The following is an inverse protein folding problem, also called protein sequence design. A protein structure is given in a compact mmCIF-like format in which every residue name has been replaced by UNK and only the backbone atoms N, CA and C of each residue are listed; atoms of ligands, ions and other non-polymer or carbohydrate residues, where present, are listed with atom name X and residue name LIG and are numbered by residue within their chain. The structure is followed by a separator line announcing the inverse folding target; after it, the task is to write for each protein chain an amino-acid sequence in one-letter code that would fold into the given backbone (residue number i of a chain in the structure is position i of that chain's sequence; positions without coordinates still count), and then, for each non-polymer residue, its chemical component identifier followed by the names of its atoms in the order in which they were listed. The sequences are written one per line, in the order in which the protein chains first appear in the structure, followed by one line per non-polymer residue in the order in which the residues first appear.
data_IF_507684687993
#
_entry.id   IF_507684687993
#
_cell.length_a   1.000
_cell.length_b   1.000
_cell.length_c   1.000
_cell.angle_alpha   90.00
_cell.angle_beta   90.00
_cell.angle_gamma   90.00
#
_symmetry.space_group_name_H-M   'P 1'
#
loop_
_entity.id
_entity.type
_entity.pdbx_description
1 polymer ?
#
# COMPACT_ATOMS: atom_id res chain seq x y z
N UNK A 1 13.31 -13.69 17.49
CA UNK A 1 14.34 -13.98 17.60
C UNK A 1 14.59 -14.20 18.87
N UNK A 2 14.15 -13.65 19.68
CA UNK A 2 14.31 -14.02 21.26
C UNK A 2 13.83 -15.42 21.58
N UNK A 3 13.06 -16.05 21.33
CA UNK A 3 12.70 -17.63 21.65
C UNK A 3 13.80 -18.53 20.96
N UNK A 4 14.76 -18.30 19.39
CA UNK A 4 15.82 -18.80 18.81
C UNK A 4 16.85 -19.00 19.87
N UNK A 5 17.26 -17.27 20.41
CA UNK A 5 18.19 -17.15 21.06
C UNK A 5 17.97 -17.80 22.37
N UNK A 6 17.24 -18.03 23.03
CA UNK A 6 17.13 -18.42 24.35
C UNK A 6 17.17 -19.98 23.90
N UNK A 7 16.80 -20.95 23.12
CA UNK A 7 16.56 -22.23 23.02
C UNK A 7 18.37 -22.52 22.46
N UNK A 8 18.53 -21.86 21.81
CA UNK A 8 20.28 -21.92 21.40
C UNK A 8 21.23 -21.79 22.64
N UNK A 9 20.75 -20.95 23.39
CA UNK A 9 21.61 -21.14 25.09
C UNK A 9 21.13 -21.99 25.71
N UNK A 10 20.05 -22.53 25.61
CA UNK A 10 19.66 -23.68 26.57
C UNK A 10 20.04 -24.73 25.82
N UNK A 11 20.32 -24.88 24.73
CA UNK A 11 20.52 -26.38 23.74
C UNK A 11 19.11 -27.16 23.76
N UNK A 12 18.23 -25.97 23.77
CA UNK A 12 17.07 -26.70 22.85
C UNK A 12 16.30 -26.71 21.43
N UNK A 13 16.27 -27.47 20.68
CA UNK A 13 16.05 -27.87 19.13
C UNK A 13 15.02 -26.53 19.28
N UNK A 14 15.11 -26.28 17.74
CA UNK A 14 14.10 -24.94 17.69
C UNK A 14 13.16 -25.40 16.83
N UNK A 15 12.67 -26.51 16.90
CA UNK A 15 11.29 -27.07 16.50
C UNK A 15 10.28 -26.66 17.21
N UNK A 16 9.43 -26.45 16.73
CA UNK A 16 7.45 -25.67 17.02
C UNK A 16 6.93 -26.26 17.40
N UNK A 17 6.13 -27.06 18.26
CA UNK A 17 4.68 -28.00 18.79
C UNK A 17 5.19 -29.24 17.62
N UNK A 18 6.59 -29.77 17.67
CA UNK A 18 6.69 -31.08 17.14
C UNK A 18 5.92 -32.31 18.27
N UNK A 19 5.69 -33.33 17.66
CA UNK A 19 5.35 -34.28 18.80
C UNK A 19 6.78 -35.31 19.35
N UNK A 20 8.00 -34.81 19.31
CA UNK A 20 8.99 -34.98 19.35
C UNK A 20 8.79 -34.18 21.32
N UNK A 21 9.72 -34.83 22.22
CA UNK A 21 9.64 -34.78 23.27
C UNK A 21 10.56 -33.14 23.80
N UNK A 22 11.16 -33.29 23.13
CA UNK A 22 12.31 -31.40 23.01
C UNK A 22 11.55 -30.54 21.92
N UNK A 23 12.04 -29.51 22.60
CA UNK A 23 11.78 -28.55 21.64
C UNK A 23 10.77 -27.33 21.81
N UNK A 24 10.30 -26.73 21.57
CA UNK A 24 9.73 -25.03 21.78
C UNK A 24 8.07 -25.47 21.94
N UNK A 25 7.19 -25.82 22.66
CA UNK A 25 5.62 -25.82 23.16
C UNK A 25 5.15 -24.80 23.09
N UNK A 26 4.04 -24.50 22.47
CA UNK A 26 3.38 -23.74 23.07
C UNK A 26 2.42 -23.80 23.82
N UNK A 27 1.46 -22.88 24.21
CA UNK A 27 0.35 -23.09 25.45
C UNK A 27 -0.84 -24.06 23.93
N UNK A 28 -0.79 -23.86 23.13
CA UNK A 28 -1.69 -24.36 22.37
C UNK A 28 -1.36 -25.49 22.30
N UNK A 29 0.07 -26.35 21.96
CA UNK A 29 0.05 -27.46 22.22
C UNK A 29 0.04 -28.20 23.00
N UNK A 30 0.29 -27.76 24.25
CA UNK A 30 0.48 -27.97 25.90
C UNK A 30 -1.36 -28.47 26.05
N UNK A 31 -1.89 -27.69 25.50
CA UNK A 31 -3.71 -27.36 25.83
C UNK A 31 -4.04 -28.74 25.15
N UNK A 32 -4.02 -29.26 24.15
CA UNK A 32 -4.41 -30.11 22.79
C UNK A 32 -3.83 -31.63 23.22
N UNK A 33 -2.58 -31.82 23.43
CA UNK A 33 -1.93 -32.46 23.39
C UNK A 33 -1.26 -33.09 24.58
N UNK A 34 -1.58 -32.61 25.71
CA UNK A 34 -0.65 -33.49 27.15
C UNK A 34 -1.94 -34.10 27.38
N UNK A 35 -1.85 -35.26 28.38
CA UNK A 35 -2.85 -36.09 29.11
C UNK A 35 -3.72 -35.50 29.73
N UNK A 36 -3.35 -34.81 30.43
CA UNK A 36 -4.45 -33.98 32.06
C UNK A 36 -4.59 -32.92 31.61
N UNK A 37 -4.79 -32.06 30.25
CA UNK A 37 -5.27 -30.31 30.13
C UNK A 37 -4.73 -29.62 31.07
N UNK A 38 -3.58 -29.48 31.22
CA UNK A 38 -2.77 -28.74 32.26
C UNK A 38 -3.21 -27.26 32.09
N UNK A 39 -3.35 -26.74 30.25
CA UNK A 39 -3.79 -25.52 30.74
C UNK A 39 -4.88 -25.24 29.40
N UNK A 40 -5.53 -23.99 29.56
CA UNK A 40 -6.54 -23.52 29.27
C UNK A 40 -6.35 -22.43 28.05
N UNK A 41 -5.22 -22.24 28.09
CA UNK A 41 -4.87 -20.84 26.76
C UNK A 41 -4.25 -21.71 25.76
N UNK A 42 -5.10 -20.65 24.81
CA UNK A 42 -4.35 -21.40 23.59
C UNK A 42 -3.45 -20.23 23.14
N UNK A 43 -3.25 -19.28 23.20
CA UNK A 43 -1.87 -18.40 22.61
C UNK A 43 -0.81 -18.88 22.48
N UNK A 44 0.11 -18.78 21.13
CA UNK A 44 0.18 -17.30 20.67
C UNK A 44 -0.79 -17.15 19.69
N UNK A 45 -1.50 -18.03 19.25
CA UNK A 45 -1.91 -18.22 17.60
C UNK A 45 -3.34 -17.54 16.91
N UNK A 46 -4.20 -17.22 18.53
CA UNK A 46 -5.66 -15.95 18.44
C UNK A 46 -4.31 -14.74 18.24
N UNK A 47 -3.45 -14.24 19.05
CA UNK A 47 -2.87 -13.02 19.32
C UNK A 47 -2.15 -12.79 17.84
N UNK A 48 -1.72 -13.70 17.60
CA UNK A 48 -0.64 -13.46 16.41
C UNK A 48 -1.59 -13.19 14.92
N UNK A 49 -2.74 -13.78 14.88
CA UNK A 49 -3.73 -14.09 14.36
C UNK A 49 -4.23 -12.38 14.11
N UNK A 50 -4.30 -11.88 15.20
CA UNK A 50 -4.36 -10.49 14.97
C UNK A 50 -3.34 -9.57 14.00
N UNK A 51 -2.76 -9.87 13.67
CA UNK A 51 -1.05 -9.26 13.26
C UNK A 51 -1.14 -9.79 11.69
N UNK A 52 -1.92 -10.78 11.77
CA UNK A 52 -1.91 -11.48 10.05
C UNK A 52 -0.73 -12.22 10.01
N UNK A 53 -0.28 -13.10 11.65
CA UNK A 53 0.87 -13.71 11.39
C UNK A 53 -0.10 -15.61 11.28
N UNK A 54 0.15 -16.14 10.48
CA UNK A 54 -0.36 -17.41 10.09
C UNK A 54 0.51 -18.31 11.51
N UNK A 55 0.02 -19.55 11.99
CA UNK A 55 0.28 -20.21 12.33
C UNK A 55 1.78 -21.19 11.98
N UNK A 56 1.42 -21.69 10.10
CA UNK A 56 2.59 -21.67 9.62
C UNK A 56 4.04 -20.47 9.25
N UNK A 57 3.55 -19.18 9.11
CA UNK A 57 4.82 -18.38 9.60
C UNK A 57 5.42 -17.94 10.62
N UNK A 58 4.60 -18.64 11.88
CA UNK A 58 5.20 -18.47 13.33
C UNK A 58 6.25 -19.17 13.06
N UNK A 59 5.66 -20.77 12.83
CA UNK A 59 6.24 -22.21 12.83
C UNK A 59 7.69 -21.78 12.51
N UNK A 60 7.63 -21.45 11.11
CA UNK A 60 8.94 -21.14 10.32
C UNK A 60 9.30 -20.10 10.64
N UNK A 61 9.20 -19.13 11.31
CA UNK A 61 10.44 -18.00 11.82
C UNK A 61 10.92 -18.65 12.87
N UNK A 62 10.64 -19.54 13.96
CA UNK A 62 10.93 -20.10 15.00
C UNK A 62 12.02 -21.39 14.48
N UNK A 63 11.86 -21.83 13.65
CA UNK A 63 12.31 -22.95 13.06
C UNK A 63 13.24 -22.71 12.12
N UNK A 64 13.28 -21.75 11.08
CA UNK A 64 14.62 -21.45 10.75
C UNK A 64 14.50 -19.62 10.82
N UNK A 65 14.51 -18.88 11.46
CA UNK A 65 14.99 -17.75 11.40
C UNK A 65 13.84 -16.98 11.05
N UNK A 66 14.02 -15.77 10.90
CA UNK A 66 13.35 -14.13 10.82
C UNK A 66 14.41 -14.46 9.08
N UNK A 67 13.87 -14.70 8.16
CA UNK A 67 14.44 -14.12 7.10
C UNK A 67 14.97 -12.93 7.01
N UNK A 68 15.95 -12.62 6.24
CA UNK A 68 16.50 -11.33 6.26
C UNK A 68 16.01 -10.71 5.66
N UNK A 69 15.26 -9.58 6.32
CA UNK A 69 14.63 -8.33 5.92
C UNK A 69 15.45 -7.75 4.81
N UNK A 70 14.65 -8.11 4.21
CA UNK A 70 15.02 -7.26 2.56
C UNK A 70 13.89 -5.90 2.27
N UNK A 71 15.02 -5.04 2.89
CA UNK A 71 14.26 -3.62 2.71
C UNK A 71 14.25 -3.41 0.92
N UNK A 72 13.04 -3.02 0.55
CA UNK A 72 12.55 -2.10 -1.13
C UNK A 72 11.39 -2.94 -1.17
N UNK A 73 11.46 -2.96 -2.39
CA UNK A 73 10.09 -3.55 -3.37
C UNK A 73 10.15 -5.11 -3.52
N UNK A 74 9.09 -5.55 -2.94
CA UNK A 74 8.80 -7.17 -3.14
C UNK A 74 6.96 -7.26 -3.39
N UNK A 75 7.05 -8.78 -4.06
CA UNK A 75 6.19 -9.26 -5.06
C UNK A 75 5.69 -10.29 -4.80
N UNK A 76 4.35 -10.88 -4.68
CA UNK A 76 4.01 -11.95 -4.65
C UNK A 76 2.51 -12.13 -5.58
N UNK A 77 1.85 -13.16 -5.58
CA UNK A 77 0.68 -13.21 -6.38
C UNK A 77 -0.40 -12.30 -6.14
N UNK A 78 -0.64 -11.32 -5.47
CA UNK A 78 -1.47 -10.54 -4.78
C UNK A 78 -1.13 -9.39 -5.86
N UNK A 79 -0.04 -9.03 -5.22
CA UNK A 79 0.65 -7.35 -5.89
C UNK A 79 1.91 -7.15 -5.40
N UNK A 80 2.33 -5.77 -5.47
CA UNK A 80 3.64 -5.39 -4.98
C UNK A 80 3.33 -4.54 -3.62
N UNK A 81 4.44 -4.87 -2.91
CA UNK A 81 4.57 -4.14 -1.45
C UNK A 81 6.16 -3.48 -1.32
N UNK A 82 6.30 -2.45 -0.25
CA UNK A 82 7.45 -1.91 -0.16
C UNK A 82 7.38 -2.02 1.50
N UNK A 83 8.78 -2.95 1.83
CA UNK A 83 9.21 -3.53 2.62
C UNK A 83 9.99 -2.32 3.69
N UNK A 84 9.85 -1.85 4.56
CA UNK A 84 11.39 -0.63 5.32
C UNK A 84 12.13 -1.94 6.14
N UNK A 85 13.26 -1.09 6.35
CA UNK A 85 14.36 -2.17 6.94
C UNK A 85 14.21 -2.86 8.76
N UNK A 86 12.94 -2.34 8.95
CA UNK A 86 12.32 -2.72 10.18
C UNK A 86 11.44 -4.40 10.45
N UNK A 87 11.11 -4.14 8.57
CA UNK A 87 10.18 -5.50 8.67
C UNK A 87 8.80 -4.87 8.36
N UNK A 88 8.30 -3.43 8.56
CA UNK A 88 7.33 -2.80 8.03
C UNK A 88 6.79 -2.64 6.84
N UNK A 89 5.79 -2.13 6.74
CA UNK A 89 5.44 -1.70 5.27
C UNK A 89 3.83 -0.86 5.10
N UNK A 90 4.22 0.12 4.69
CA UNK A 90 2.73 1.07 4.63
C UNK A 90 1.41 0.35 4.15
N UNK A 91 0.51 1.00 4.53
CA UNK A 91 -0.64 0.33 4.82
C UNK A 91 -2.09 1.75 4.79
N UNK A 92 -2.70 2.29 3.49
CA UNK A 92 -3.84 3.16 4.09
C UNK A 92 -3.18 4.11 3.71
N UNK A 93 -1.82 4.85 3.36
CA UNK A 93 -1.17 6.00 3.42
C UNK A 93 -0.15 5.59 1.75
N UNK A 94 -0.13 7.20 1.99
CA UNK A 94 1.13 7.28 1.12
C UNK A 94 2.69 7.20 1.70
N UNK A 95 3.35 7.40 0.68
CA UNK A 95 4.81 6.73 0.67
C UNK A 95 5.66 7.49 -0.05
N UNK A 96 6.98 8.10 0.78
CA UNK A 96 7.72 8.46 -0.72
C UNK A 96 8.68 7.81 -0.69
N UNK A 97 9.47 6.86 -1.51
CA UNK A 97 10.33 6.13 -1.99
C UNK A 97 11.44 6.63 -3.04
N UNK A 98 12.56 6.82 -2.78
CA UNK A 98 13.78 7.04 -3.75
C UNK A 98 13.25 8.63 -5.10
N UNK A 99 12.32 9.56 -4.60
CA UNK A 99 11.92 10.46 -5.17
C UNK A 99 10.76 10.45 -5.62
N UNK A 100 9.86 9.19 -5.29
CA UNK A 100 8.77 9.42 -5.86
C UNK A 100 7.79 8.75 -5.18
N UNK A 101 5.92 9.41 -5.37
CA UNK A 101 5.21 8.92 -4.34
C UNK A 101 4.31 7.65 -4.60
N UNK A 102 3.82 6.78 -3.91
CA UNK A 102 3.14 5.42 -4.13
C UNK A 102 1.99 5.63 -3.50
N UNK A 103 1.00 4.70 -3.26
CA UNK A 103 -0.17 4.69 -2.65
C UNK A 103 -0.33 3.11 -1.98
N UNK A 104 -0.50 2.80 -0.79
CA UNK A 104 -1.15 2.08 -0.93
C UNK A 104 -2.05 1.66 -0.01
N UNK A 105 -2.64 0.43 -0.43
CA UNK A 105 -4.62 0.18 0.37
C UNK A 105 -4.09 0.12 1.57
N UNK A 106 -5.39 -0.80 1.93
CA UNK A 106 -5.51 -1.43 3.73
C UNK A 106 -4.68 -2.38 3.57
N UNK A 107 -4.38 -3.09 2.82
CA UNK A 107 -3.53 -4.53 2.97
C UNK A 107 -1.94 -4.42 2.95
N UNK A 108 -1.65 -3.13 2.28
CA UNK A 108 -0.87 -3.04 2.57
C UNK A 108 0.29 -3.03 0.76
N UNK A 109 -0.40 -3.38 0.09
CA UNK A 109 -0.46 -3.55 -1.36
C UNK A 109 -0.41 -2.33 -2.36
N UNK A 110 0.37 -1.81 -3.31
CA UNK A 110 0.98 -0.43 -3.82
C UNK A 110 -0.21 -0.74 -5.07
N UNK A 111 -0.90 0.35 -5.44
CA UNK A 111 -1.76 0.65 -6.27
C UNK A 111 -1.62 1.44 -7.09
N UNK A 112 -1.55 0.64 -8.57
CA UNK A 112 -0.99 0.30 -9.83
C UNK A 112 -2.10 0.48 -10.67
N UNK A 113 -1.79 1.79 -11.56
CA UNK A 113 -2.68 2.16 -13.12
C UNK A 113 -4.18 2.54 -12.78
N UNK A 114 -4.62 3.27 -11.70
CA UNK A 114 -5.60 3.49 -11.29
C UNK A 114 -5.33 5.04 -11.12
N UNK A 115 -6.97 5.34 -11.25
CA UNK A 115 -7.15 6.77 -10.47
C UNK A 115 -7.53 6.34 -9.21
N UNK A 116 -7.08 7.39 -7.92
CA UNK A 116 -8.02 7.22 -6.86
C UNK A 116 -7.86 8.53 -6.44
N UNK A 117 -9.49 8.60 -5.36
CA UNK A 117 -9.68 10.04 -4.57
C UNK A 117 -8.98 9.67 -3.07
N UNK A 118 -8.22 10.96 -2.91
CA UNK A 118 -7.68 11.22 -1.25
C UNK A 118 -8.40 12.19 -1.14
N UNK A 119 -9.11 12.30 0.16
CA UNK A 119 -9.59 13.74 0.60
C UNK A 119 -10.43 14.11 -0.45
N UNK A 120 -10.27 15.49 -1.11
CA UNK A 120 -11.15 15.99 -1.97
C UNK A 120 -10.17 15.73 -3.41
N UNK A 121 -9.34 15.44 -3.46
CA UNK A 121 -8.28 15.47 -4.66
C UNK A 121 -8.30 13.86 -4.99
N UNK A 122 -8.51 14.11 -6.85
CA UNK A 122 -7.87 12.69 -7.68
C UNK A 122 -6.69 12.85 -8.07
N UNK A 123 -6.10 11.63 -8.35
CA UNK A 123 -4.63 11.44 -8.67
C UNK A 123 -4.64 10.45 -9.53
N UNK A 124 -3.59 10.15 -10.60
CA UNK A 124 -3.44 8.86 -11.59
C UNK A 124 -2.23 8.64 -10.55
N UNK A 125 -2.24 7.09 -10.45
CA UNK A 125 -1.34 6.01 -10.26
C UNK A 125 -0.88 5.69 -11.44
N UNK A 126 0.45 5.63 -12.36
CA UNK A 126 1.05 4.81 -13.65
C UNK A 126 0.61 2.98 -13.08
N UNK A 127 1.22 2.78 -14.18
CA UNK A 127 1.12 1.34 -14.13
C UNK A 127 2.32 0.69 -13.61
N UNK A 128 3.11 1.21 -12.87
CA UNK A 128 4.62 0.92 -11.78
C UNK A 128 3.76 1.30 -10.62
N UNK A 129 2.92 2.28 -10.46
CA UNK A 129 2.02 3.02 -8.74
C UNK A 129 3.03 4.04 -8.47
N UNK A 130 3.86 4.34 -9.40
CA UNK A 130 4.14 5.85 -9.59
C UNK A 130 2.73 7.32 -9.39
N UNK A 131 3.13 8.68 -8.53
CA UNK A 131 1.78 9.19 -8.72
C UNK A 131 2.57 9.89 -9.71
N UNK A 132 1.67 10.20 -11.04
CA UNK A 132 1.88 11.13 -12.33
C UNK A 132 2.00 12.13 -11.98
N UNK A 133 2.30 12.91 -12.60
CA UNK A 133 1.76 14.81 -12.69
C UNK A 133 2.10 14.88 -13.69
N UNK A 134 1.52 16.72 -14.47
CA UNK A 134 1.57 16.99 -15.81
C UNK A 134 0.36 16.21 -16.38
N UNK A 135 0.60 16.41 -17.81
CA UNK A 135 -0.30 15.59 -18.65
C UNK A 135 -0.35 14.37 -18.40
N UNK A 136 -1.52 13.66 -18.44
CA UNK A 136 -1.76 11.97 -18.70
C UNK A 136 -2.97 12.13 -19.59
N UNK A 137 -2.89 10.93 -21.05
CA UNK A 137 -3.95 10.38 -21.31
C UNK A 137 -4.57 9.08 -20.67
N UNK A 138 -6.18 9.23 -20.57
CA UNK A 138 -6.60 8.16 -19.91
C UNK A 138 -8.07 8.20 -20.39
N UNK A 139 -8.11 7.03 -21.55
CA UNK A 139 -9.83 6.36 -21.98
C UNK A 139 -9.72 7.40 -23.25
N UNK A 140 -8.89 7.80 -23.89
CA UNK A 140 -8.87 8.78 -24.82
C UNK A 140 -9.00 10.39 -24.92
N UNK A 141 -9.33 10.31 -23.38
CA UNK A 141 -9.07 12.37 -22.81
C UNK A 141 -7.68 12.84 -22.21
N UNK A 142 -7.67 13.80 -22.55
CA UNK A 142 -6.50 14.62 -21.50
C UNK A 142 -6.56 15.38 -20.43
N UNK A 143 -6.09 14.71 -19.10
CA UNK A 143 -6.43 15.20 -17.76
C UNK A 143 -4.67 16.11 -17.08
N UNK A 144 -4.99 16.61 -16.12
CA UNK A 144 -3.77 17.23 -15.95
C UNK A 144 -3.28 17.59 -14.60
N UNK A 145 -2.44 16.84 -13.87
CA UNK A 145 -2.50 16.55 -12.67
C UNK A 145 -1.25 17.53 -12.62
N UNK A 146 -1.60 18.52 -11.09
CA UNK A 146 -0.54 19.56 -10.86
C UNK A 146 0.89 18.89 -10.40
N UNK A 147 1.49 19.85 -10.57
CA UNK A 147 3.29 19.55 -11.14
C UNK A 147 3.58 19.30 -9.46
N UNK A 148 2.89 19.86 -8.52
CA UNK A 148 3.59 20.37 -7.29
C UNK A 148 2.95 19.65 -5.90
N UNK A 149 1.87 18.77 -6.27
CA UNK A 149 1.04 18.04 -5.52
C UNK A 149 0.60 16.82 -5.88
N UNK A 150 0.31 16.94 -7.16
CA UNK A 150 0.13 15.77 -8.41
C UNK A 150 -1.68 15.24 -8.22
N UNK A 151 -2.62 16.45 -7.69
CA UNK A 151 -3.96 17.10 -7.78
C UNK A 151 -4.51 17.08 -9.61
N UNK A 152 -5.17 16.19 -9.77
CA UNK A 152 -6.12 16.59 -10.91
C UNK A 152 -6.93 17.95 -10.82
N UNK A 153 -6.40 18.83 -11.51
CA UNK A 153 -6.90 19.83 -12.05
C UNK A 153 -8.46 19.49 -12.86
N UNK A 154 -8.80 20.84 -12.41
CA UNK A 154 -10.54 21.27 -12.76
C UNK A 154 -11.27 22.73 -12.95
N UNK A 155 -11.34 22.96 -13.75
CA UNK A 155 -12.29 23.98 -13.89
C UNK A 155 -11.25 24.82 -14.16
N UNK A 156 -10.16 25.01 -14.80
CA UNK A 156 -8.74 25.79 -14.49
C UNK A 156 -8.10 25.99 -16.01
N UNK A 157 -7.04 26.99 -15.80
CA UNK A 157 -6.22 27.28 -17.03
C UNK A 157 -4.99 26.46 -16.60
N UNK A 158 -4.37 25.39 -17.23
CA UNK A 158 -3.04 25.25 -17.31
C UNK A 158 -2.08 25.02 -18.35
N UNK A 159 -0.94 25.81 -18.09
CA UNK A 159 0.06 26.05 -19.11
C UNK A 159 0.54 24.92 -19.79
N UNK A 160 0.75 24.68 -20.92
CA UNK A 160 1.04 23.61 -21.20
C UNK A 160 2.46 23.94 -22.43
N UNK A 161 2.94 23.20 -23.03
CA UNK A 161 4.22 23.82 -24.25
C UNK A 161 3.83 24.79 -24.81
N UNK A 162 2.69 24.43 -25.71
CA UNK A 162 2.31 25.28 -27.49
C UNK A 162 1.33 26.39 -26.56
N UNK A 163 0.87 26.35 -25.53
CA UNK A 163 -0.18 27.66 -24.43
C UNK A 163 -1.05 27.32 -23.42
N UNK A 164 -1.72 28.11 -23.59
CA UNK A 164 -3.19 27.49 -22.10
C UNK A 164 -3.91 26.43 -23.08
N UNK A 165 -3.98 25.93 -22.07
CA UNK A 165 -5.34 24.53 -22.00
C UNK A 165 -6.25 24.72 -20.65
N UNK A 166 -7.50 25.08 -21.39
CA UNK A 166 -8.64 24.61 -20.07
C UNK A 166 -8.67 23.16 -19.85
N UNK A 167 -9.23 22.81 -18.41
CA UNK A 167 -9.40 21.54 -17.74
C UNK A 167 -10.86 22.34 -17.25
N UNK A 168 -11.99 21.20 -17.83
CA UNK A 168 -13.06 21.13 -17.53
C UNK A 168 -13.65 20.89 -16.03
N UNK A 169 -14.87 21.05 -15.86
CA UNK A 169 -15.39 20.82 -14.39
C UNK A 169 -15.08 19.36 -13.93
N UNK A 170 -15.13 18.02 -15.36
CA UNK A 170 -14.85 16.94 -15.17
C UNK A 170 -13.90 16.34 -14.94
N UNK A 171 -12.25 17.27 -15.04
CA UNK A 171 -11.18 17.31 -15.21
C UNK A 171 -10.65 17.18 -16.60
N UNK A 172 -11.49 17.11 -17.82
CA UNK A 172 -10.85 16.55 -18.87
C UNK A 172 -10.27 17.96 -19.39
N UNK A 173 -9.43 17.86 -20.69
CA UNK A 173 -9.17 19.03 -21.45
C UNK A 173 -10.14 19.51 -22.36
N UNK A 174 -10.86 20.83 -22.51
CA UNK A 174 -11.43 21.31 -22.95
C UNK A 174 -10.93 21.20 -24.55
N UNK A 175 -11.70 20.58 -25.38
CA UNK A 175 -11.38 20.88 -27.27
C UNK A 175 -11.75 22.03 -27.62
N UNK A 176 -13.12 22.24 -27.59
CA UNK A 176 -14.00 24.06 -27.71
C UNK A 176 -14.59 24.68 -26.59
N UNK A 177 -13.69 25.18 -25.73
CA UNK A 177 -14.64 25.53 -24.76
C UNK A 177 -14.94 27.46 -24.99
N UNK A 178 -16.32 27.66 -24.99
CA UNK A 178 -16.58 28.71 -24.79
C UNK A 178 -16.95 29.61 -23.49
N UNK A 179 -15.87 30.83 -23.85
CA UNK A 179 -15.69 31.62 -23.02
C UNK A 179 -16.23 33.09 -22.83
N UNK A 180 -17.25 33.28 -21.48
CA UNK A 180 -18.28 34.39 -21.72
C UNK A 180 -17.18 35.54 -20.25
N UNK A 181 -17.06 36.50 -20.77
CA UNK A 181 -16.36 37.93 -19.42
C UNK A 181 -17.58 38.43 -18.92
N UNK A 182 -17.81 38.39 -17.91
CA UNK A 182 -18.51 38.90 -17.25
C UNK A 182 -19.29 40.78 -16.88
N UNK A 183 -19.69 41.61 -16.34
CA UNK A 183 -19.71 43.05 -16.32
C UNK A 183 -18.60 42.97 -15.09
N UNK A 184 -18.25 42.42 -14.11
CA UNK A 184 -16.98 42.20 -13.12
C UNK A 184 -16.09 41.97 -13.78
N UNK A 185 -16.17 41.63 -15.26
CA UNK A 185 -14.41 41.02 -15.68
C UNK A 185 -14.22 39.47 -15.40
N UNK A 186 -15.01 38.63 -14.65
CA UNK A 186 -14.73 37.19 -14.01
C UNK A 186 -14.91 36.72 -15.59
N UNK A 187 -14.32 35.72 -15.95
CA UNK A 187 -14.00 34.42 -17.21
C UNK A 187 -14.82 33.29 -16.78
N UNK A 188 -15.92 33.14 -17.33
CA UNK A 188 -17.06 31.88 -16.90
C UNK A 188 -16.83 30.87 -18.46
N UNK A 189 -16.18 29.77 -18.15
CA UNK A 189 -15.90 28.73 -19.35
C UNK A 189 -17.25 27.76 -19.24
N UNK A 190 -18.07 27.65 -20.51
CA UNK A 190 -18.79 26.78 -21.35
C UNK A 190 -18.28 25.53 -21.72
N UNK A 191 -18.37 24.48 -21.74
CA UNK A 191 -17.61 23.17 -22.75
C UNK A 191 -18.85 23.05 -23.07
N UNK A 192 -18.91 23.06 -24.96
CA UNK A 192 -19.86 22.47 -25.70
C UNK A 192 -19.82 21.53 -26.20
N UNK A 193 -20.25 20.18 -25.41
CA UNK A 193 -20.13 19.00 -25.84
C UNK A 193 -20.98 19.07 -27.24
N UNK A 194 -20.37 18.14 -28.30
CA UNK A 194 -21.08 17.33 -29.39
C UNK A 194 -21.81 16.10 -28.99
#
# INVERSE_FOLDING_TARGET
ELLRNLADEAGIPKTLDSDELEGIKTHYYCTYNQPNNYSDHVDPYPYLAKWGISREQFKHDIEYGLGEVKEGWQKNATGWWYQSKDGSYPKDKWQYINGVWYLFDASGYCILNKWVKRADAWYWLDSSGAMVTGWVKYADEWYYLNTSNGFMESNAFVKGKDGWYYISEDGTMAEKPEFTVEPDGLITAKEVRR
#
